data_IF_330744207926
#
_entry.id   IF_330744207926
#
_cell.length_a   1.000
_cell.length_b   1.000
_cell.length_c   1.000
_cell.angle_alpha   90.00
_cell.angle_beta   90.00
_cell.angle_gamma   90.00
#
_symmetry.space_group_name_H-M   'P 1'
#
loop_
_entity.id
_entity.type
_entity.pdbx_description
1 polymer ?
#
# COMPACT_ATOMS: atom_id res chain seq x y z
N UNK A 1 9.08 -28.29 -2.07
CA UNK A 1 10.08 -29.16 -1.87
C UNK A 1 11.36 -28.00 -2.09
N UNK A 2 11.82 -27.94 -3.41
CA UNK A 2 13.20 -27.30 -3.51
C UNK A 2 13.67 -26.15 -3.15
N UNK A 3 13.03 -25.31 -2.02
CA UNK A 3 13.20 -24.07 -0.86
C UNK A 3 13.13 -25.15 0.52
N UNK A 4 12.70 -25.82 0.61
CA UNK A 4 13.26 -26.55 2.02
C UNK A 4 14.45 -26.90 2.24
N UNK A 5 14.99 -27.55 0.86
CA UNK A 5 15.91 -28.37 0.83
C UNK A 5 17.48 -27.00 0.53
N UNK A 6 17.00 -26.38 0.09
CA UNK A 6 17.86 -24.73 0.07
C UNK A 6 17.88 -24.18 1.88
N UNK A 7 16.81 -23.85 2.02
CA UNK A 7 16.51 -23.41 3.41
C UNK A 7 17.37 -24.58 4.57
N UNK A 8 17.81 -25.60 4.24
CA UNK A 8 18.53 -26.46 5.46
C UNK A 8 20.11 -26.45 5.18
N UNK A 9 20.00 -25.99 3.92
CA UNK A 9 21.65 -25.95 3.35
C UNK A 9 21.78 -24.81 3.51
N UNK A 10 21.38 -23.44 3.78
CA UNK A 10 21.50 -22.22 4.43
C UNK A 10 21.81 -22.50 5.83
N UNK A 11 21.52 -23.04 6.85
CA UNK A 11 21.87 -23.11 8.01
C UNK A 11 23.55 -23.25 8.42
N UNK A 12 23.84 -22.31 9.03
CA UNK A 12 25.36 -21.83 9.68
C UNK A 12 25.21 -23.26 10.61
N UNK A 13 26.11 -24.32 9.86
CA UNK A 13 26.52 -25.33 11.44
C UNK A 13 27.57 -25.04 12.01
N UNK A 14 28.34 -24.08 12.00
CA UNK A 14 29.17 -23.92 12.62
C UNK A 14 28.72 -23.10 14.12
N UNK A 15 27.78 -22.22 13.36
CA UNK A 15 27.45 -21.15 14.91
C UNK A 15 26.28 -22.25 15.47
N UNK A 16 25.76 -23.12 14.95
CA UNK A 16 24.71 -23.84 15.60
C UNK A 16 25.86 -24.89 16.44
N UNK A 17 27.05 -25.89 16.08
CA UNK A 17 27.88 -26.21 16.70
C UNK A 17 28.49 -25.29 17.84
N UNK A 18 28.87 -24.23 18.06
CA UNK A 18 28.73 -23.16 18.84
C UNK A 18 27.82 -23.25 19.72
N UNK A 19 26.08 -23.08 19.41
CA UNK A 19 25.53 -22.86 20.39
C UNK A 19 25.32 -24.46 21.28
N UNK A 20 25.32 -25.30 20.73
CA UNK A 20 25.41 -26.52 21.11
C UNK A 20 26.07 -26.50 22.17
N UNK A 21 27.43 -26.62 21.99
CA UNK A 21 28.57 -26.31 22.92
C UNK A 21 28.48 -25.38 24.07
N UNK A 22 27.84 -24.31 24.38
CA UNK A 22 27.40 -22.98 24.77
C UNK A 22 26.62 -23.92 25.95
N UNK A 23 25.38 -24.82 25.06
CA UNK A 23 24.52 -25.46 26.15
C UNK A 23 25.02 -26.91 26.98
N UNK A 24 25.93 -27.77 26.12
CA UNK A 24 26.53 -28.40 26.83
C UNK A 24 27.50 -27.76 28.07
N UNK A 25 27.93 -26.68 27.99
CA UNK A 25 28.43 -25.44 28.89
C UNK A 25 27.55 -25.32 30.24
N UNK A 26 26.52 -25.14 30.11
CA UNK A 26 25.58 -24.94 30.81
C UNK A 26 24.67 -26.26 31.14
N UNK A 27 24.44 -27.18 30.97
CA UNK A 27 24.19 -28.40 31.44
C UNK A 27 25.18 -28.77 32.32
N UNK A 28 26.41 -28.53 32.84
CA UNK A 28 27.61 -28.86 33.85
C UNK A 28 27.72 -27.72 35.17
N UNK A 29 26.09 -27.29 34.63
CA UNK A 29 26.53 -25.71 36.00
C UNK A 29 24.95 -25.91 36.51
N UNK A 30 25.67 -25.96 38.18
CA UNK A 30 23.98 -25.81 39.05
C UNK A 30 22.97 -24.62 39.02
N UNK A 31 24.04 -23.52 38.50
CA UNK A 31 22.67 -22.04 38.34
C UNK A 31 22.95 -21.83 37.06
N UNK A 32 21.92 -21.67 36.37
CA UNK A 32 21.67 -21.28 34.93
C UNK A 32 21.19 -19.50 35.15
N UNK A 33 21.47 -18.75 34.25
CA UNK A 33 20.97 -16.99 34.72
C UNK A 33 19.80 -17.02 33.48
N UNK A 34 17.91 -16.56 34.35
CA UNK A 34 17.38 -16.41 32.82
C UNK A 34 18.08 -15.38 32.54
N UNK A 35 19.02 -14.51 31.95
CA UNK A 35 19.86 -13.94 31.06
C UNK A 35 20.64 -14.56 29.95
N UNK A 36 21.29 -15.91 30.39
CA UNK A 36 21.61 -16.72 29.50
C UNK A 36 21.10 -17.30 28.68
N UNK A 37 20.03 -18.14 29.28
CA UNK A 37 18.78 -19.10 28.53
C UNK A 37 18.54 -18.40 27.34
N UNK A 38 17.93 -16.64 27.43
CA UNK A 38 17.39 -15.36 26.68
C UNK A 38 18.55 -15.25 25.98
N UNK A 39 19.83 -15.06 25.87
CA UNK A 39 20.83 -15.35 24.97
C UNK A 39 20.63 -15.78 24.01
N UNK A 40 20.80 -17.58 24.46
CA UNK A 40 20.65 -18.46 23.84
C UNK A 40 19.94 -18.55 22.44
N UNK A 41 18.49 -18.32 23.20
CA UNK A 41 17.44 -18.04 22.78
C UNK A 41 17.51 -17.09 21.50
N UNK A 42 18.13 -16.33 21.75
CA UNK A 42 18.48 -15.15 20.58
C UNK A 42 19.09 -15.64 19.75
N UNK A 43 20.27 -16.40 20.19
CA UNK A 43 21.52 -16.75 18.90
C UNK A 43 20.81 -17.38 18.41
N UNK A 44 19.70 -18.51 18.97
CA UNK A 44 19.29 -19.90 18.03
C UNK A 44 18.77 -19.01 16.81
N UNK A 45 17.81 -18.32 17.33
CA UNK A 45 16.44 -17.01 16.71
C UNK A 45 17.50 -16.70 15.27
N UNK A 46 18.56 -15.96 15.54
CA UNK A 46 19.03 -15.11 14.53
C UNK A 46 19.91 -15.98 13.65
N UNK A 47 20.53 -17.42 14.08
CA UNK A 47 20.86 -18.18 13.03
C UNK A 47 19.36 -18.31 12.02
N UNK A 48 17.80 -18.91 12.55
CA UNK A 48 17.34 -19.46 11.96
C UNK A 48 16.69 -18.19 10.85
N UNK A 49 16.84 -17.02 11.26
CA UNK A 49 16.05 -16.06 10.46
C UNK A 49 16.97 -15.58 9.58
N UNK A 50 18.50 -15.69 9.85
CA UNK A 50 19.35 -15.19 8.94
C UNK A 50 19.27 -16.31 7.79
N UNK A 51 19.05 -17.85 8.25
CA UNK A 51 19.18 -18.60 7.10
C UNK A 51 17.58 -18.70 6.21
N UNK A 52 16.66 -17.60 6.52
CA UNK A 52 15.01 -17.71 6.11
C UNK A 52 15.63 -16.36 5.29
N UNK A 53 16.40 -15.39 5.80
CA UNK A 53 16.46 -14.47 4.90
C UNK A 53 17.08 -14.61 3.52
N UNK A 54 17.71 -15.55 3.56
CA UNK A 54 19.00 -15.69 2.95
C UNK A 54 18.41 -16.53 1.61
N UNK A 55 17.32 -17.61 1.98
CA UNK A 55 16.04 -18.95 1.11
C UNK A 55 15.46 -17.81 0.72
N UNK A 56 14.64 -17.11 1.29
CA UNK A 56 13.42 -16.52 1.11
C UNK A 56 13.37 -15.14 0.74
N UNK A 57 14.77 -14.50 1.24
CA UNK A 57 15.13 -13.31 0.47
C UNK A 57 14.49 -12.14 1.65
N UNK A 58 15.35 -11.19 1.99
CA UNK A 58 14.52 -10.21 2.84
C UNK A 58 13.62 -9.48 1.65
N UNK A 59 12.72 -9.60 1.84
CA UNK A 59 11.33 -9.67 1.10
C UNK A 59 11.03 -7.91 2.07
N UNK A 60 10.82 -7.01 1.66
CA UNK A 60 10.41 -5.56 1.72
C UNK A 60 11.17 -4.17 2.47
N UNK A 61 12.19 -4.83 3.20
CA UNK A 61 12.69 -3.39 3.67
C UNK A 61 13.66 -2.80 2.71
N UNK A 62 14.72 -3.90 2.39
CA UNK A 62 16.10 -3.19 1.36
C UNK A 62 15.60 -3.21 0.40
N UNK A 63 14.63 -3.61 -0.48
CA UNK A 63 14.34 -2.59 -1.67
C UNK A 63 13.79 -1.18 -1.42
N UNK A 64 13.12 -0.75 -0.36
CA UNK A 64 12.51 0.55 -0.17
C UNK A 64 13.35 1.42 -0.02
N UNK A 65 15.18 1.02 0.78
CA UNK A 65 15.82 2.15 1.01
C UNK A 65 16.75 2.29 0.36
N UNK A 66 17.19 1.19 -1.04
CA UNK A 66 17.79 2.06 -2.00
C UNK A 66 16.95 2.38 -3.21
N UNK A 67 15.80 2.23 -2.81
CA UNK A 67 15.10 2.95 -4.21
C UNK A 67 14.63 4.54 -3.96
N UNK A 68 14.94 4.50 -2.69
CA UNK A 68 14.71 6.14 -1.87
C UNK A 68 15.48 6.88 -2.30
N UNK A 69 16.80 6.53 -2.55
CA UNK A 69 18.18 6.97 -2.82
C UNK A 69 18.66 7.45 -3.97
N UNK A 70 18.44 6.99 -4.73
CA UNK A 70 17.90 7.25 -6.25
C UNK A 70 16.95 8.60 -7.48
N UNK A 71 15.96 8.73 -6.21
CA UNK A 71 14.80 9.70 -6.47
C UNK A 71 14.82 11.14 -6.12
N UNK A 72 16.35 11.46 -5.52
CA UNK A 72 16.39 13.29 -5.13
C UNK A 72 17.48 13.30 -6.71
N UNK A 73 17.05 13.59 -7.06
CA UNK A 73 17.87 15.04 -7.73
C UNK A 73 17.47 15.93 -9.14
N UNK A 74 16.04 15.39 -9.65
CA UNK A 74 15.74 16.66 -10.85
C UNK A 74 14.61 16.60 -11.09
N UNK A 75 13.47 16.82 -10.00
CA UNK A 75 12.19 17.70 -9.89
C UNK A 75 12.31 18.69 -9.51
N UNK A 76 12.22 19.80 -9.91
CA UNK A 76 12.42 21.39 -9.83
C UNK A 76 10.83 21.45 -8.89
N UNK A 77 9.93 20.88 -9.09
CA UNK A 77 8.59 21.30 -8.65
C UNK A 77 8.54 20.18 -7.21
N UNK A 78 9.36 19.03 -6.55
CA UNK A 78 8.79 18.53 -5.62
C UNK A 78 10.17 18.39 -4.34
N UNK A 79 10.20 19.61 -4.37
CA UNK A 79 11.42 20.07 -3.26
C UNK A 79 10.84 19.55 -1.80
N UNK A 80 11.38 20.52 -0.81
CA UNK A 80 11.05 19.98 0.46
C UNK A 80 9.74 20.71 1.29
N UNK A 81 9.48 21.51 0.32
CA UNK A 81 8.34 22.45 0.52
C UNK A 81 6.67 22.27 0.48
N UNK A 82 7.35 21.13 -1.40
CA UNK A 82 6.33 20.62 -1.81
C UNK A 82 5.93 19.08 -1.26
N UNK A 83 6.67 18.81 -0.28
CA UNK A 83 6.54 17.90 0.17
C UNK A 83 5.90 17.62 1.77
N UNK A 84 6.28 19.34 2.62
CA UNK A 84 5.95 19.25 3.53
C UNK A 84 4.51 19.98 3.90
N UNK A 85 4.09 20.62 2.75
CA UNK A 85 2.84 21.14 1.96
C UNK A 85 1.83 19.63 1.95
N UNK A 86 2.13 18.74 0.96
CA UNK A 86 1.47 17.52 0.51
C UNK A 86 1.78 16.66 2.01
N UNK A 87 2.04 16.50 3.29
CA UNK A 87 1.96 16.10 4.31
C UNK A 87 0.84 16.79 5.24
N UNK A 88 1.17 18.30 5.23
CA UNK A 88 0.35 18.78 6.08
C UNK A 88 -1.48 18.71 4.95
N UNK A 89 -1.31 18.42 3.94
CA UNK A 89 -3.05 18.43 3.42
C UNK A 89 -3.40 17.07 3.71
N UNK A 90 -2.76 16.07 3.58
CA UNK A 90 -3.08 14.29 4.13
C UNK A 90 -3.25 14.84 5.39
N UNK A 91 -3.03 15.55 6.12
CA UNK A 91 -2.93 14.90 7.71
C UNK A 91 -4.61 16.09 8.03
N UNK A 92 -4.58 17.06 7.25
CA UNK A 92 -5.84 17.58 7.11
C UNK A 92 -6.86 16.89 6.94
N UNK A 93 -6.96 16.24 5.53
CA UNK A 93 -8.10 15.36 5.06
C UNK A 93 -8.33 14.63 6.05
N UNK A 94 -6.73 13.63 6.81
CA UNK A 94 -7.48 12.38 7.36
C UNK A 94 -8.38 12.91 8.83
N UNK A 95 -8.27 14.21 9.08
CA UNK A 95 -8.39 14.61 10.64
C UNK A 95 -10.12 15.35 9.82
N UNK A 96 -10.37 15.76 8.70
CA UNK A 96 -11.54 16.17 8.24
C UNK A 96 -12.21 14.77 8.02
N UNK A 97 -12.42 13.84 7.52
CA UNK A 97 -12.46 12.67 7.58
C UNK A 97 -13.15 12.25 8.33
N UNK A 98 -12.46 12.14 9.19
CA UNK A 98 -12.64 11.41 11.03
C UNK A 98 -13.80 11.87 11.78
N UNK A 99 -13.35 13.67 11.87
CA UNK A 99 -13.92 14.51 12.95
C UNK A 99 -15.44 14.81 12.36
N UNK A 100 -15.10 15.25 10.93
CA UNK A 100 -16.53 16.12 10.20
C UNK A 100 -17.07 17.68 10.62
N UNK A 101 -16.29 18.06 11.29
CA UNK A 101 -16.56 19.40 12.29
C UNK A 101 -16.09 20.60 11.23
N UNK A 102 -16.71 21.48 11.15
CA UNK A 102 -16.43 22.51 10.58
C UNK A 102 -15.46 23.54 10.88
N UNK A 103 -14.60 23.03 11.98
CA UNK A 103 -13.54 23.60 12.43
C UNK A 103 -12.36 22.66 11.50
N UNK A 104 -12.14 21.62 11.09
CA UNK A 104 -11.42 20.34 10.31
C UNK A 104 -11.47 21.20 8.50
N UNK A 105 -13.02 21.43 8.20
CA UNK A 105 -13.43 22.19 6.59
C UNK A 105 -12.72 23.41 6.61
N UNK A 106 -12.27 24.39 7.60
CA UNK A 106 -12.13 25.53 7.09
C UNK A 106 -10.41 25.26 7.30
N UNK A 107 -9.52 24.81 8.10
CA UNK A 107 -8.38 24.00 8.24
C UNK A 107 -8.20 23.46 6.74
N UNK A 108 -8.75 22.82 6.01
CA UNK A 108 -8.63 21.96 4.73
C UNK A 108 -9.12 22.96 3.80
N UNK A 109 -9.41 23.96 3.65
CA UNK A 109 -9.74 25.07 2.85
C UNK A 109 -8.76 26.43 2.91
N UNK A 110 -8.14 26.45 4.10
CA UNK A 110 -7.04 27.24 4.09
C UNK A 110 -5.24 26.46 3.38
N UNK A 111 -5.17 25.19 3.65
CA UNK A 111 -4.26 24.53 3.10
C UNK A 111 -4.65 24.37 1.76
N UNK A 112 -5.34 24.23 1.01
CA UNK A 112 -6.32 24.41 -0.06
C UNK A 112 -5.51 25.41 -0.93
N UNK A 113 -5.90 26.65 -0.23
CA UNK A 113 -5.45 27.91 -0.86
C UNK A 113 -3.98 28.15 -0.96
N UNK A 114 -3.27 28.00 0.20
CA UNK A 114 -2.08 28.45 -0.42
C UNK A 114 -1.03 28.14 -0.80
N UNK A 115 -2.00 26.90 -2.16
CA UNK A 115 -1.06 26.43 -2.82
C UNK A 115 -1.52 27.05 -4.32
N UNK A 116 -2.31 28.09 -3.96
CA UNK A 116 -2.85 29.10 -5.15
C UNK A 116 -2.42 30.54 -5.25
N UNK A 117 -1.08 30.30 -5.88
CA UNK A 117 -0.28 31.79 -6.35
C UNK A 117 -0.95 31.99 -7.66
N UNK A 118 -1.38 33.37 -7.69
CA UNK A 118 -1.51 33.60 -9.24
C UNK A 118 -1.96 33.40 -10.42
N UNK A 119 -2.99 33.00 -10.42
CA UNK A 119 -3.33 32.96 -11.75
C UNK A 119 -5.20 33.31 -11.55
N UNK A 120 -5.64 34.07 -12.07
CA UNK A 120 -6.82 34.60 -11.73
C UNK A 120 -7.64 33.23 -13.07
N UNK A 121 -7.92 32.47 -12.41
CA UNK A 121 -8.95 31.06 -12.90
C UNK A 121 -10.10 31.73 -12.33
N UNK A 122 -11.31 32.63 -12.54
CA UNK A 122 -12.34 32.72 -11.78
C UNK A 122 -12.93 31.45 -12.42
N UNK A 123 -13.72 30.67 -12.08
CA UNK A 123 -14.35 29.53 -11.87
C UNK A 123 -15.56 30.09 -11.62
N UNK A 124 -16.33 30.47 -12.43
CA UNK A 124 -18.14 31.06 -12.23
C UNK A 124 -18.65 29.55 -11.65
N UNK A 125 -18.98 29.22 -10.66
CA UNK A 125 -19.39 28.25 -9.80
C UNK A 125 -20.85 28.56 -10.27
N UNK A 126 -21.44 28.59 -11.18
CA UNK A 126 -22.94 28.55 -11.96
C UNK A 126 -23.82 27.25 -11.07
N UNK A 127 -23.74 26.93 -9.98
CA UNK A 127 -24.58 26.44 -9.23
C UNK A 127 -25.98 27.02 -9.37
N UNK A 128 -26.40 26.63 -10.42
CA UNK A 128 -28.03 26.25 -11.48
C UNK A 128 -28.41 25.46 -10.62
N UNK A 129 -28.27 25.35 -9.48
CA UNK A 129 -29.80 23.97 -8.67
C UNK A 129 -30.96 23.99 -9.30
N UNK A 130 -31.04 23.34 -10.31
CA UNK A 130 -32.42 22.62 -11.13
C UNK A 130 -31.87 20.83 -10.80
N UNK A 131 -32.20 20.69 -10.06
CA UNK A 131 -32.02 19.43 -9.43
C UNK A 131 -33.48 19.03 -10.43
N UNK A 132 -33.43 18.23 -11.47
CA UNK A 132 -34.35 17.51 -12.30
C UNK A 132 -33.44 16.43 -12.06
N UNK A 133 -33.70 15.19 -11.53
CA UNK A 133 -32.92 14.14 -11.55
C UNK A 133 -33.02 12.86 -12.42
N UNK A 134 -33.36 13.60 -13.75
CA UNK A 134 -33.97 12.71 -15.09
C UNK A 134 -32.56 11.87 -15.19
N UNK A 135 -31.25 12.13 -14.75
CA UNK A 135 -30.11 11.86 -15.33
C UNK A 135 -30.04 10.99 -14.68
N UNK A 136 -30.09 10.64 -13.41
CA UNK A 136 -30.07 8.94 -12.72
C UNK A 136 -31.16 7.71 -13.08
N UNK A 137 -32.10 8.41 -13.73
CA UNK A 137 -33.53 7.71 -14.38
C UNK A 137 -33.17 6.91 -15.57
N UNK A 138 -32.24 7.85 -16.90
CA UNK A 138 -31.69 7.41 -18.31
C UNK A 138 -31.19 5.86 -18.25
N UNK A 139 -32.14 5.47 -19.05
CA UNK A 139 -30.81 4.15 -19.81
C UNK A 139 -29.57 4.24 -19.90
N UNK A 140 -28.97 2.74 -19.67
CA UNK A 140 -27.46 2.73 -19.43
C UNK A 140 -27.47 2.36 -20.80
N UNK A 141 -26.68 3.25 -21.45
CA UNK A 141 -26.26 2.82 -23.15
C UNK A 141 -24.63 1.99 -23.30
N UNK A 142 -24.47 1.77 -24.06
CA UNK A 142 -23.62 0.65 -24.55
C UNK A 142 -22.34 1.38 -23.82
N UNK A 143 -22.38 2.43 -25.17
CA UNK A 143 -20.90 4.00 -24.99
C UNK A 143 -20.55 4.13 -23.74
N UNK A 144 -21.72 4.31 -23.05
CA UNK A 144 -21.25 4.71 -21.53
C UNK A 144 -20.52 3.93 -20.30
N UNK A 145 -21.11 2.25 -20.59
CA UNK A 145 -20.68 1.09 -20.32
C UNK A 145 -18.97 1.25 -20.86
N UNK A 146 -19.02 0.94 -22.10
CA UNK A 146 -17.35 1.41 -22.89
C UNK A 146 -16.80 2.40 -22.32
N UNK A 147 -16.83 3.65 -22.04
CA UNK A 147 -16.44 4.48 -21.65
C UNK A 147 -15.73 3.78 -19.89
N UNK A 148 -16.98 3.34 -19.43
CA UNK A 148 -16.53 3.01 -18.00
C UNK A 148 -15.66 2.41 -17.40
N UNK A 149 -15.48 1.52 -18.16
CA UNK A 149 -14.73 0.14 -18.42
C UNK A 149 -13.41 0.53 -18.53
N UNK A 150 -13.42 1.42 -19.81
CA UNK A 150 -12.05 1.70 -20.45
C UNK A 150 -11.22 3.03 -18.77
N UNK A 151 -12.03 3.44 -18.17
CA UNK A 151 -11.31 3.88 -17.62
C UNK A 151 -10.69 3.80 -16.14
N UNK A 152 -11.03 2.16 -16.02
CA UNK A 152 -11.27 1.00 -14.96
C UNK A 152 -9.52 1.10 -15.07
N UNK A 153 -8.43 1.06 -13.80
CA UNK A 153 -7.19 0.83 -13.88
C UNK A 153 -7.03 -1.01 -14.20
N UNK A 154 -5.95 -1.28 -14.45
CA UNK A 154 -5.46 -2.61 -14.74
C UNK A 154 -4.70 -2.69 -13.42
N UNK A 155 -4.53 -4.07 -12.64
CA UNK A 155 -3.40 -4.49 -11.54
C UNK A 155 -4.43 -4.41 -10.20
N UNK A 156 -5.59 -3.91 -10.12
CA UNK A 156 -6.15 -3.43 -8.90
C UNK A 156 -6.50 -4.57 -8.04
N UNK A 157 -6.35 -4.70 -6.82
CA UNK A 157 -6.67 -5.89 -6.28
C UNK A 157 -8.01 -5.95 -6.15
N UNK A 158 -8.56 -7.67 -6.89
CA UNK A 158 -9.72 -7.76 -6.70
C UNK A 158 -10.87 -7.85 -5.58
N UNK A 159 -11.95 -7.25 -5.38
CA UNK A 159 -13.30 -6.84 -4.48
C UNK A 159 -13.13 -8.75 -3.79
N UNK A 160 -14.14 -8.78 -3.15
CA UNK A 160 -14.92 -9.59 -2.39
C UNK A 160 -15.18 -11.18 -3.17
N UNK A 161 -15.68 -10.42 -4.33
CA UNK A 161 -16.11 -11.58 -5.54
C UNK A 161 -14.89 -12.21 -6.33
N UNK A 162 -13.19 -12.16 -5.89
CA UNK A 162 -12.64 -12.03 -6.63
C UNK A 162 -12.42 -12.22 -8.00
N UNK A 163 -13.15 -11.15 -8.33
CA UNK A 163 -13.54 -10.44 -10.17
C UNK A 163 -12.18 -9.18 -10.32
N UNK A 164 -11.33 -9.64 -11.38
CA UNK A 164 -10.22 -8.65 -11.41
C UNK A 164 -10.88 -7.60 -12.56
N UNK A 165 -10.39 -6.30 -13.02
CA UNK A 165 -10.70 -5.27 -13.99
C UNK A 165 -11.01 -6.03 -15.37
N UNK A 166 -9.20 -6.97 -15.57
CA UNK A 166 -9.13 -7.80 -16.73
C UNK A 166 -10.27 -8.78 -17.44
N UNK A 167 -10.36 -9.46 -16.42
CA UNK A 167 -11.97 -9.96 -16.72
C UNK A 167 -13.07 -9.46 -17.14
N UNK A 168 -12.88 -8.56 -16.58
CA UNK A 168 -14.73 -7.33 -17.18
C UNK A 168 -14.16 -6.60 -18.68
N UNK A 169 -12.95 -6.08 -18.58
CA UNK A 169 -12.25 -5.76 -20.10
C UNK A 169 -12.57 -6.82 -21.22
N UNK A 170 -12.22 -7.73 -20.90
CA UNK A 170 -12.13 -8.84 -22.09
C UNK A 170 -13.50 -9.95 -22.12
N UNK A 171 -14.16 -10.34 -21.13
CA UNK A 171 -15.80 -10.62 -21.35
C UNK A 171 -16.41 -9.65 -22.08
N UNK A 172 -16.35 -8.45 -21.80
CA UNK A 172 -17.06 -6.76 -21.99
C UNK A 172 -17.88 -7.15 -23.69
N UNK A 173 -17.21 -7.39 -24.25
CA UNK A 173 -17.64 -7.70 -26.13
C UNK A 173 -18.77 -8.77 -26.02
N UNK A 174 -18.74 -9.72 -25.30
CA UNK A 174 -19.74 -10.62 -25.24
C UNK A 174 -20.56 -10.96 -23.99
N UNK A 175 -20.41 -9.37 -23.34
CA UNK A 175 -21.59 -9.38 -22.08
C UNK A 175 -22.11 -8.29 -22.18
N UNK A 176 -21.79 -7.29 -22.87
CA UNK A 176 -22.55 -6.06 -23.24
C UNK A 176 -24.05 -5.69 -23.62
N UNK A 177 -24.15 -6.82 -24.10
CA UNK A 177 -25.81 -6.93 -24.65
C UNK A 177 -26.62 -7.37 -23.24
N UNK A 178 -26.52 -7.97 -22.54
CA UNK A 178 -26.69 -8.74 -21.06
C UNK A 178 -27.04 -7.29 -20.25
N UNK A 179 -25.69 -6.36 -20.32
CA UNK A 179 -25.78 -5.08 -19.23
C UNK A 179 -27.06 -4.35 -19.89
N UNK A 180 -26.55 -3.82 -20.95
CA UNK A 180 -27.67 -3.17 -21.64
C UNK A 180 -29.30 -3.30 -21.58
N UNK A 181 -29.71 -4.56 -21.57
CA UNK A 181 -30.66 -5.28 -21.69
C UNK A 181 -31.09 -5.74 -20.07
N UNK A 182 -31.84 -4.43 -19.36
CA UNK A 182 -32.26 -4.71 -18.11
C UNK A 182 -33.27 -3.93 -18.02
N UNK A 183 -34.17 -3.25 -18.84
CA UNK A 183 -35.56 -2.96 -18.27
C UNK A 183 -36.78 -3.00 -19.34
N UNK A 184 -37.44 -4.14 -18.46
CA UNK A 184 -39.05 -4.41 -18.90
C UNK A 184 -39.84 -3.81 -18.18
#
# INVERSE_FOLDING_TARGET
MEKINEYRKNIDTDKVDCVISKLNTYNDKENISKNDMNNLVHEVSDILIDSAKLTFGTNVYAKTMLRNSKKQNNKQWYDKDCNKAKKELRKSQRLYKMYGSNIFKERLRQNLNKNKFEDEFIIENDVSSSCDDDTLNCVITREEILKAVKKAKNNKSPGADQIINEYIASSLDSMIDIYVYVRE
#
